data_IF_075745683177
#
_entry.id   IF_075745683177
#
_cell.length_a   1.000
_cell.length_b   1.000
_cell.length_c   1.000
_cell.angle_alpha   90.00
_cell.angle_beta   90.00
_cell.angle_gamma   90.00
#
_symmetry.space_group_name_H-M   'P 1'
#
loop_
_entity.id
_entity.type
_entity.pdbx_description
1 polymer ?
#
# COMPACT_ATOMS: atom_id res chain seq x y z
N UNK A 1 28.80 -48.13 53.22
CA UNK A 1 29.51 -47.74 51.37
C UNK A 1 29.25 -46.63 51.05
N UNK A 2 29.98 -46.65 49.87
CA UNK A 2 30.39 -45.37 48.94
C UNK A 2 29.57 -44.18 48.74
N UNK A 3 29.58 -43.39 48.73
CA UNK A 3 28.69 -41.89 48.07
C UNK A 3 28.97 -41.93 46.89
N UNK A 4 28.57 -42.13 46.14
CA UNK A 4 29.01 -41.81 44.47
C UNK A 4 29.02 -40.36 44.74
N UNK A 5 30.12 -39.68 43.67
CA UNK A 5 30.81 -38.63 43.41
C UNK A 5 29.58 -38.37 42.17
N UNK A 6 28.68 -37.68 41.93
CA UNK A 6 28.14 -37.15 40.94
C UNK A 6 29.45 -36.08 40.03
N UNK A 7 29.99 -36.52 39.64
CA UNK A 7 30.61 -35.43 39.00
C UNK A 7 29.59 -34.83 38.27
N UNK A 8 29.67 -33.10 38.57
CA UNK A 8 29.68 -32.29 37.81
C UNK A 8 30.02 -32.43 36.42
N UNK A 9 29.69 -32.16 35.24
CA UNK A 9 30.67 -32.12 34.19
C UNK A 9 30.67 -30.68 34.03
N UNK A 10 32.02 -30.07 34.74
CA UNK A 10 32.64 -28.92 34.50
C UNK A 10 32.58 -28.57 32.66
N UNK A 11 32.02 -27.24 32.63
CA UNK A 11 31.90 -26.84 31.11
C UNK A 11 33.62 -26.46 31.07
N UNK A 12 33.81 -27.71 30.28
CA UNK A 12 35.00 -27.50 29.24
C UNK A 12 35.59 -26.67 28.57
N UNK A 13 35.70 -25.44 28.39
CA UNK A 13 36.06 -24.42 27.30
C UNK A 13 36.77 -25.07 26.32
N UNK A 14 35.80 -25.31 24.75
CA UNK A 14 36.76 -25.74 23.65
C UNK A 14 37.93 -24.81 23.83
N UNK A 15 38.91 -25.82 23.24
CA UNK A 15 40.22 -25.10 23.16
C UNK A 15 40.16 -23.78 22.11
N UNK A 16 39.93 -22.78 21.55
CA UNK A 16 40.07 -22.23 20.54
C UNK A 16 41.32 -21.51 20.22
N UNK A 17 41.77 -21.33 19.17
CA UNK A 17 43.09 -20.91 18.80
C UNK A 17 42.55 -19.67 17.67
N UNK A 18 43.21 -18.98 17.18
CA UNK A 18 42.99 -18.18 15.79
C UNK A 18 43.95 -18.29 14.94
N UNK A 19 43.81 -18.31 14.00
CA UNK A 19 44.19 -18.69 12.76
C UNK A 19 44.15 -17.40 11.24
N UNK A 20 44.98 -16.66 10.82
CA UNK A 20 44.97 -16.19 9.40
C UNK A 20 44.02 -17.17 8.53
N UNK A 21 43.14 -16.56 7.56
CA UNK A 21 42.14 -17.08 6.93
C UNK A 21 42.01 -16.03 5.28
N UNK A 22 41.68 -16.97 4.58
CA UNK A 22 41.12 -15.38 3.60
C UNK A 22 39.82 -15.59 3.30
N UNK A 23 39.19 -14.65 2.43
CA UNK A 23 38.19 -14.16 2.07
C UNK A 23 37.97 -13.81 0.66
N UNK A 24 37.27 -14.44 -0.07
CA UNK A 24 37.50 -14.36 -1.78
C UNK A 24 36.85 -12.48 -2.17
N UNK A 25 35.63 -11.92 -1.11
CA UNK A 25 35.16 -10.72 -0.92
C UNK A 25 36.29 -9.82 -0.19
N UNK A 26 36.31 -10.06 1.01
CA UNK A 26 37.14 -9.13 2.08
C UNK A 26 38.21 -9.61 2.17
N UNK A 27 39.48 -10.19 1.59
CA UNK A 27 40.93 -10.55 1.75
C UNK A 27 40.91 -11.16 3.35
N UNK A 28 42.41 -11.12 3.78
CA UNK A 28 42.48 -12.05 5.29
C UNK A 28 42.35 -11.16 6.38
N UNK A 29 41.51 -12.28 6.90
CA UNK A 29 41.30 -11.95 7.97
C UNK A 29 41.29 -12.88 9.39
N UNK A 30 41.44 -12.76 10.92
CA UNK A 30 41.44 -13.56 12.00
C UNK A 30 40.10 -14.17 11.96
N UNK A 31 40.12 -16.06 11.76
CA UNK A 31 39.16 -16.68 11.94
C UNK A 31 39.73 -17.33 13.40
N UNK A 32 38.33 -17.53 14.05
CA UNK A 32 38.53 -18.33 15.61
C UNK A 32 38.24 -19.82 15.42
N UNK A 33 39.36 -20.59 15.63
CA UNK A 33 39.28 -22.32 15.53
C UNK A 33 38.96 -23.06 16.54
N UNK A 34 38.01 -23.73 16.34
CA UNK A 34 37.37 -24.11 16.88
C UNK A 34 37.29 -25.66 16.70
N UNK A 35 38.11 -27.05 18.02
CA UNK A 35 38.40 -27.55 17.71
C UNK A 35 37.45 -28.82 18.65
N UNK A 36 36.68 -29.54 17.72
CA UNK A 36 35.46 -30.48 18.25
C UNK A 36 35.24 -31.77 17.91
N UNK A 37 35.82 -32.79 18.98
CA UNK A 37 36.57 -33.93 18.67
C UNK A 37 37.64 -34.29 17.33
N UNK A 38 37.28 -34.20 16.45
CA UNK A 38 38.41 -34.85 15.24
C UNK A 38 38.06 -33.83 14.08
N UNK A 39 37.50 -32.84 14.59
CA UNK A 39 36.77 -31.60 13.90
C UNK A 39 37.43 -30.38 13.55
N UNK A 40 37.57 -29.55 12.84
CA UNK A 40 38.34 -28.19 12.86
C UNK A 40 37.04 -27.41 12.44
N UNK A 41 36.69 -26.16 13.25
CA UNK A 41 35.91 -25.12 12.31
C UNK A 41 36.30 -23.87 12.54
N UNK A 42 36.38 -23.16 11.41
CA UNK A 42 36.87 -22.02 11.49
C UNK A 42 35.43 -20.86 11.59
N UNK A 43 35.98 -19.55 12.29
CA UNK A 43 34.63 -18.85 11.98
C UNK A 43 34.67 -18.21 10.50
N UNK A 44 33.09 -17.94 9.88
CA UNK A 44 33.40 -17.17 9.22
C UNK A 44 33.78 -15.72 9.10
N UNK A 45 34.33 -15.01 7.99
CA UNK A 45 34.22 -14.12 7.79
C UNK A 45 33.87 -13.02 8.49
N UNK A 46 33.96 -12.02 9.01
CA UNK A 46 33.18 -11.45 10.45
C UNK A 46 32.21 -10.28 9.30
N UNK A 47 33.11 -9.53 8.10
CA UNK A 47 32.66 -8.43 7.15
C UNK A 47 31.20 -9.16 6.45
N UNK A 48 31.76 -10.70 5.80
CA UNK A 48 30.30 -11.35 5.15
C UNK A 48 29.50 -11.57 6.09
N UNK A 49 29.79 -12.34 7.21
CA UNK A 49 28.39 -12.09 8.56
C UNK A 49 27.52 -10.95 8.85
N UNK A 50 28.42 -9.53 8.75
CA UNK A 50 28.06 -8.04 9.08
C UNK A 50 26.96 -7.64 7.66
N UNK A 51 27.60 -7.89 6.42
CA UNK A 51 26.75 -7.84 5.13
C UNK A 51 25.48 -8.73 5.23
N UNK A 52 25.81 -10.17 5.33
CA UNK A 52 24.73 -11.36 5.05
C UNK A 52 23.37 -10.64 6.45
N UNK A 53 24.22 -10.46 7.42
CA UNK A 53 22.93 -9.78 9.01
C UNK A 53 22.45 -8.74 8.31
N UNK A 54 22.96 -7.53 7.74
CA UNK A 54 22.18 -6.11 7.25
C UNK A 54 21.27 -6.46 6.31
N UNK A 55 21.41 -7.73 5.44
CA UNK A 55 20.49 -8.07 4.23
C UNK A 55 19.34 -8.57 5.10
N UNK A 56 19.53 -9.66 5.56
CA UNK A 56 18.46 -10.37 6.39
C UNK A 56 17.44 -9.47 7.43
N UNK A 57 18.62 -8.64 8.01
CA UNK A 57 17.74 -7.50 8.96
C UNK A 57 16.83 -6.58 8.07
N UNK A 58 17.24 -5.91 7.10
CA UNK A 58 17.06 -5.26 5.82
C UNK A 58 15.46 -5.93 5.24
N UNK A 59 15.60 -7.20 5.13
CA UNK A 59 14.20 -8.19 4.74
C UNK A 59 13.30 -8.17 5.86
N UNK A 60 13.73 -8.32 7.01
CA UNK A 60 12.87 -8.52 7.96
C UNK A 60 12.16 -6.90 8.42
N UNK A 61 12.97 -6.36 8.55
CA UNK A 61 11.81 -4.93 8.46
C UNK A 61 11.18 -4.97 7.11
N UNK A 62 11.17 -5.12 5.97
CA UNK A 62 10.46 -4.39 4.93
C UNK A 62 9.32 -5.60 4.68
N UNK A 63 9.87 -6.96 5.42
CA UNK A 63 8.34 -7.74 5.68
C UNK A 63 7.38 -8.02 6.58
N UNK A 64 7.59 -6.95 8.05
CA UNK A 64 7.00 -6.35 9.02
C UNK A 64 5.78 -5.36 8.26
N UNK A 65 7.28 -4.54 7.63
CA UNK A 65 6.29 -3.20 7.28
C UNK A 65 5.04 -3.57 6.47
N UNK A 66 5.32 -4.45 5.58
CA UNK A 66 4.34 -4.69 4.28
C UNK A 66 3.26 -5.64 4.98
N UNK A 67 3.41 -6.18 6.15
CA UNK A 67 1.98 -7.47 6.88
C UNK A 67 1.58 -6.25 7.52
N UNK A 68 2.37 -5.02 8.69
CA UNK A 68 1.64 -4.46 9.16
C UNK A 68 0.82 -3.02 7.71
N UNK A 69 1.63 -2.78 7.26
CA UNK A 69 0.54 -1.76 6.22
C UNK A 69 -0.48 -2.94 5.07
N UNK A 70 -0.13 -3.97 4.84
CA UNK A 70 -1.42 -5.03 4.61
C UNK A 70 -2.71 -5.19 5.58
N UNK A 71 -2.16 -5.36 6.78
CA UNK A 71 -3.00 -5.62 7.94
C UNK A 71 -4.11 -4.16 8.20
N UNK A 72 -3.23 -3.09 8.14
CA UNK A 72 -3.97 -1.68 8.39
C UNK A 72 -5.12 -0.95 7.09
N UNK A 73 -4.64 -1.44 5.69
CA UNK A 73 -5.07 -1.09 4.52
C UNK A 73 -6.63 -2.23 4.71
N UNK A 74 -6.36 -3.59 4.65
CA UNK A 74 -7.14 -4.71 4.86
C UNK A 74 -8.26 -4.10 5.47
N UNK A 75 -7.97 -3.40 6.66
CA UNK A 75 -8.90 -3.44 7.88
C UNK A 75 -9.71 -1.72 6.86
N UNK A 76 -9.07 -1.01 6.09
CA UNK A 76 -9.75 0.19 5.46
C UNK A 76 -10.67 0.23 4.35
N UNK A 77 -10.32 -1.29 3.45
CA UNK A 77 -11.33 -1.91 2.93
C UNK A 77 -12.21 -2.75 3.50
N UNK A 78 -13.83 -1.92 2.81
CA UNK A 78 -15.15 -2.90 3.49
C UNK A 78 -15.14 -3.68 2.40
N UNK A 79 -15.86 -4.91 3.79
CA UNK A 79 -15.75 -6.40 3.60
C UNK A 79 -16.06 -6.97 2.85
N UNK A 80 -17.35 -6.11 1.71
CA UNK A 80 -17.96 -6.17 0.50
C UNK A 80 -17.02 -6.69 -0.36
N UNK A 81 -15.45 -5.86 -0.49
CA UNK A 81 -14.52 -4.97 -1.51
C UNK A 81 -13.23 -6.21 -1.29
N UNK A 82 -13.86 -6.85 -0.48
CA UNK A 82 -12.39 -7.76 -0.25
C UNK A 82 -12.00 -8.80 -1.45
N UNK A 83 -13.24 -9.49 -2.33
CA UNK A 83 -13.11 -10.24 -3.41
C UNK A 83 -12.52 -9.93 -4.40
N UNK A 84 -12.87 -8.38 -4.40
CA UNK A 84 -12.40 -7.45 -5.83
C UNK A 84 -11.21 -7.33 -6.35
N UNK A 85 -10.67 -8.65 -6.65
CA UNK A 85 -9.68 -8.28 -7.44
C UNK A 85 -9.75 -8.45 -8.91
N UNK A 86 -7.98 -8.09 -9.77
CA UNK A 86 -8.08 -8.18 -11.11
C UNK A 86 -8.25 -9.52 -11.55
N UNK A 87 -8.51 -10.73 -10.65
CA UNK A 87 -8.67 -12.13 -11.19
C UNK A 87 -10.12 -12.57 -11.27
N UNK A 88 -10.52 -11.71 -10.48
CA UNK A 88 -12.12 -12.20 -9.88
C UNK A 88 -13.12 -10.84 -11.14
N UNK A 89 -12.15 -9.70 -11.36
CA UNK A 89 -13.08 -8.49 -12.93
C UNK A 89 -13.18 -9.39 -13.85
N UNK A 90 -14.40 -9.31 -14.32
CA UNK A 90 -14.90 -10.34 -15.72
C UNK A 90 -14.74 -8.91 -17.06
N UNK A 91 -13.73 -9.13 -17.92
CA UNK A 91 -13.55 -8.31 -18.63
C UNK A 91 -14.06 -8.76 -20.25
N UNK A 92 -15.62 -8.20 -20.82
CA UNK A 92 -16.26 -9.19 -21.51
C UNK A 92 -16.20 -8.39 -22.98
N UNK A 93 -16.15 -7.02 -23.22
CA UNK A 93 -15.70 -6.27 -24.23
C UNK A 93 -14.28 -5.37 -23.83
N UNK A 94 -14.35 -4.84 -25.17
CA UNK A 94 -12.42 -4.23 -25.49
C UNK A 94 -12.37 -3.03 -24.85
N UNK A 95 -13.40 -2.18 -24.04
CA UNK A 95 -13.36 -1.16 -23.68
C UNK A 95 -12.86 -1.51 -21.89
N UNK A 96 -13.72 -2.66 -21.22
CA UNK A 96 -13.38 -3.69 -20.35
C UNK A 96 -11.92 -3.99 -20.20
N UNK A 97 -11.51 -4.65 -21.15
CA UNK A 97 -10.30 -5.32 -21.49
C UNK A 97 -9.70 -4.55 -21.19
N UNK A 98 -9.35 -3.26 -22.40
CA UNK A 98 -8.78 -2.33 -22.04
C UNK A 98 -8.39 -1.44 -20.83
N UNK A 99 -9.43 -1.18 -19.83
CA UNK A 99 -9.26 -0.40 -18.76
C UNK A 99 -9.24 -1.27 -17.39
N UNK A 100 -9.56 -3.10 -17.49
CA UNK A 100 -8.68 -3.58 -16.64
C UNK A 100 -6.74 -3.86 -17.08
N UNK A 101 -6.44 -4.01 -18.03
CA UNK A 101 -4.90 -4.27 -18.35
C UNK A 101 -4.04 -2.47 -17.62
N UNK A 102 -5.03 -1.43 -18.46
CA UNK A 102 -4.38 -0.07 -18.17
C UNK A 102 -4.39 -0.03 -16.06
N UNK A 103 -5.28 -0.34 -15.41
CA UNK A 103 -5.51 -0.52 -14.00
C UNK A 103 -4.56 -1.79 -13.66
N UNK A 104 -4.19 -2.87 -14.02
CA UNK A 104 -3.17 -3.73 -13.92
C UNK A 104 -1.59 -3.04 -13.71
N UNK A 105 -1.73 -2.41 -14.88
CA UNK A 105 -0.61 -1.98 -15.27
C UNK A 105 0.13 -0.77 -14.44
N UNK A 106 -0.54 -0.41 -13.62
CA UNK A 106 -1.04 1.18 -12.88
C UNK A 106 -0.10 0.53 -11.58
N UNK A 107 -0.36 -0.79 -10.90
CA UNK A 107 -0.45 -1.13 -10.18
C UNK A 107 0.87 -1.91 -10.17
N UNK A 108 1.10 -2.38 -10.94
CA UNK A 108 2.44 -3.15 -11.15
C UNK A 108 3.48 -2.18 -11.49
N UNK A 109 3.20 -0.86 -12.08
CA UNK A 109 4.73 -0.07 -11.90
C UNK A 109 4.11 0.88 -11.01
N UNK A 110 3.99 0.94 -9.96
CA UNK A 110 3.37 1.68 -8.80
C UNK A 110 4.19 2.44 -8.17
N UNK A 111 5.69 2.11 -7.93
CA UNK A 111 6.59 2.79 -7.52
C UNK A 111 7.29 3.91 -8.40
N UNK A 112 6.97 3.79 -9.83
CA UNK A 112 7.26 4.89 -10.52
C UNK A 112 6.12 6.19 -10.82
N UNK A 113 4.71 5.45 -10.23
CA UNK A 113 3.91 6.06 -10.26
C UNK A 113 4.17 7.27 -9.01
N UNK A 114 4.14 6.58 -8.04
CA UNK A 114 4.55 7.19 -6.59
C UNK A 114 5.53 8.05 -6.76
N UNK A 115 6.35 7.81 -7.52
CA UNK A 115 7.69 9.01 -7.45
C UNK A 115 6.94 10.01 -8.44
N UNK A 116 6.39 9.64 -8.98
CA UNK A 116 6.00 11.04 -10.20
C UNK A 116 4.65 11.41 -9.24
N UNK A 117 4.31 11.15 -8.24
CA UNK A 117 2.73 11.69 -7.46
C UNK A 117 1.41 11.19 -8.79
N UNK A 118 1.49 10.45 -9.77
CA UNK A 118 0.43 9.63 -10.67
C UNK A 118 -0.65 9.83 -10.07
N UNK A 119 -1.66 10.69 -10.24
CA UNK A 119 -2.72 10.12 -10.22
C UNK A 119 -3.90 9.57 -11.46
N UNK A 120 -4.80 8.40 -10.89
CA UNK A 120 -5.60 8.17 -11.67
C UNK A 120 -7.28 8.81 -11.81
N UNK A 121 -7.84 8.63 -13.11
CA UNK A 121 -9.24 8.80 -12.65
C UNK A 121 -10.31 8.20 -13.34
N UNK A 122 -10.98 7.31 -12.63
CA UNK A 122 -12.23 6.60 -13.66
C UNK A 122 -13.46 6.80 -13.53
N UNK A 123 -14.26 7.40 -15.03
CA UNK A 123 -15.06 8.24 -14.74
C UNK A 123 -16.25 7.68 -15.48
N UNK A 124 -17.33 8.34 -15.72
CA UNK A 124 -18.27 7.55 -16.76
C UNK A 124 -19.45 6.83 -16.23
N UNK A 125 -20.23 6.00 -16.54
CA UNK A 125 -21.69 5.17 -16.43
C UNK A 125 -21.67 4.72 -15.21
N UNK A 126 -22.80 4.74 -14.26
CA UNK A 126 -22.48 3.98 -12.63
C UNK A 126 -22.74 2.09 -13.26
N UNK A 127 -22.04 1.32 -12.45
CA UNK A 127 -22.77 -0.25 -13.07
C UNK A 127 -20.85 -0.20 -13.70
N UNK A 128 -20.36 0.08 -14.63
CA UNK A 128 -19.47 -0.01 -14.98
C UNK A 128 -18.67 -0.85 -14.66
N UNK A 129 -17.90 -1.00 -13.26
CA UNK A 129 -17.08 -1.58 -12.70
C UNK A 129 -15.62 -0.25 -11.98
N UNK A 130 -15.94 0.73 -12.30
CA UNK A 130 -14.75 1.72 -11.69
C UNK A 130 -14.38 1.57 -10.11
N UNK A 131 -15.17 0.95 -9.51
CA UNK A 131 -15.10 0.94 -7.96
C UNK A 131 -14.14 -0.41 -8.08
N UNK A 132 -14.49 -1.62 -8.62
CA UNK A 132 -13.95 -3.13 -8.54
C UNK A 132 -12.52 -2.65 -9.12
N UNK A 133 -12.43 -2.16 -10.08
CA UNK A 133 -10.59 -1.74 -10.65
C UNK A 133 -10.45 -1.19 -9.69
N UNK A 134 -10.74 0.27 -8.91
CA UNK A 134 -9.80 1.15 -8.07
C UNK A 134 -9.15 0.17 -6.58
N UNK A 135 -10.58 -0.67 -6.07
CA UNK A 135 -10.50 -1.54 -5.11
C UNK A 135 -8.93 -2.37 -5.75
N UNK A 136 -8.85 -3.05 -6.36
CA UNK A 136 -8.28 -4.28 -7.18
C UNK A 136 -6.72 -3.66 -6.95
N UNK A 137 -6.79 -2.20 -7.63
CA UNK A 137 -5.20 -1.34 -8.04
C UNK A 137 -4.85 -1.91 -6.35
N UNK A 138 -5.96 -0.99 -5.26
CA UNK A 138 -5.49 -0.37 -3.72
C UNK A 138 -5.02 -2.00 -3.13
N UNK A 139 -5.65 -3.45 -3.35
CA UNK A 139 -5.46 -4.45 -3.08
C UNK A 139 -4.44 -5.15 -3.87
N UNK A 140 -4.09 -4.95 -5.17
CA UNK A 140 -2.57 -5.69 -5.74
C UNK A 140 -1.43 -4.54 -5.03
N UNK A 141 -1.43 -3.39 -4.61
CA UNK A 141 -0.43 -2.60 -4.33
C UNK A 141 -0.29 -3.04 -3.10
N UNK A 142 -1.16 -2.85 -2.19
CA UNK A 142 -0.63 -3.77 -0.55
C UNK A 142 -0.26 -5.10 -0.51
N UNK A 143 -0.59 -5.99 -1.70
CA UNK A 143 -0.55 -7.43 -1.77
C UNK A 143 1.24 -7.67 -2.35
N UNK A 144 1.62 -6.41 -3.31
CA UNK A 144 2.98 -6.34 -4.13
C UNK A 144 4.18 -5.70 -3.67
N UNK A 145 3.37 -4.90 -2.44
CA UNK A 145 4.42 -3.46 -1.82
C UNK A 145 3.94 -3.34 -0.57
N UNK A 146 5.35 -3.32 0.19
CA UNK A 146 5.14 -2.70 1.51
C UNK A 146 4.60 -1.36 1.98
N UNK A 147 3.67 -0.89 0.65
CA UNK A 147 2.22 0.29 0.74
C UNK A 147 1.22 0.19 1.65
N UNK A 148 0.42 1.52 1.74
CA UNK A 148 -0.60 1.51 2.28
C UNK A 148 -1.78 1.90 1.04
N UNK A 149 -2.77 1.59 0.72
CA UNK A 149 -3.94 1.98 0.50
C UNK A 149 -5.24 1.80 1.41
N UNK A 150 -5.95 2.84 0.82
CA UNK A 150 -7.11 2.95 1.64
C UNK A 150 -8.39 3.46 0.57
N UNK A 151 -9.48 2.86 1.36
CA UNK A 151 -10.79 3.34 -0.08
C UNK A 151 -12.10 3.58 1.01
N UNK A 152 -12.12 5.02 0.61
CA UNK A 152 -13.13 5.59 1.19
C UNK A 152 -13.83 6.69 -0.05
N UNK A 153 -15.60 6.18 0.38
CA UNK A 153 -16.35 7.34 -0.56
C UNK A 153 -16.56 8.97 0.05
N UNK A 154 -16.43 9.23 -0.44
CA UNK A 154 -16.22 11.12 -0.65
C UNK A 154 -18.02 11.21 0.23
N UNK A 155 -19.09 10.69 0.31
CA UNK A 155 -20.58 10.88 1.29
C UNK A 155 -19.74 10.36 2.42
N UNK A 156 -19.17 9.01 2.83
CA UNK A 156 -18.61 8.82 3.94
C UNK A 156 -17.98 9.60 4.51
N UNK A 157 -16.92 10.24 4.25
CA UNK A 157 -15.56 11.13 4.53
C UNK A 157 -16.36 12.57 5.11
N UNK A 158 -17.45 12.99 4.76
CA UNK A 158 -18.16 14.26 5.10
C UNK A 158 -18.68 13.96 5.98
N UNK A 159 -19.48 12.90 6.12
CA UNK A 159 -20.29 12.18 7.38
C UNK A 159 -19.27 12.10 8.62
N UNK A 160 -18.41 11.02 8.49
CA UNK A 160 -17.74 11.45 9.15
C UNK A 160 -17.14 12.95 10.16
N UNK A 161 -16.91 13.77 9.18
CA UNK A 161 -16.34 14.85 9.31
C UNK A 161 -17.48 15.84 10.44
N UNK A 162 -18.64 16.20 9.79
CA UNK A 162 -20.14 16.19 10.46
C UNK A 162 -20.16 15.71 11.70
N UNK A 163 -20.06 14.89 12.06
CA UNK A 163 -20.07 13.85 13.18
C UNK A 163 -18.66 14.13 14.36
N UNK A 164 -17.83 15.35 14.13
CA UNK A 164 -16.88 15.52 15.09
C UNK A 164 -17.54 16.93 15.63
N UNK A 165 -18.35 17.46 14.67
CA UNK A 165 -19.04 18.88 15.11
C UNK A 165 -20.25 18.38 16.56
N UNK A 166 -20.42 17.84 16.57
CA UNK A 166 -21.60 17.23 17.03
C UNK A 166 -20.96 16.54 18.33
N UNK A 167 -19.64 16.39 18.84
CA UNK A 167 -19.07 15.72 19.66
C UNK A 167 -19.42 14.39 19.59
N UNK A 168 -19.98 13.45 18.93
CA UNK A 168 -20.67 11.98 19.32
C UNK A 168 -19.55 11.09 18.58
N UNK A 169 -18.35 11.56 18.16
CA UNK A 169 -17.41 10.30 17.44
C UNK A 169 -16.41 10.13 18.36
N UNK A 170 -15.57 10.76 19.58
CA UNK A 170 -14.79 10.77 19.90
C UNK A 170 -13.34 11.02 19.19
N UNK A 171 -13.29 11.28 17.81
CA UNK A 171 -12.52 11.30 16.56
C UNK A 171 -12.36 12.87 16.32
N UNK A 172 -11.32 13.60 16.04
CA UNK A 172 -11.44 14.93 15.77
C UNK A 172 -11.40 15.18 13.74
N UNK A 173 -11.94 16.02 13.92
CA UNK A 173 -11.68 16.06 11.97
C UNK A 173 -10.29 16.02 11.67
N UNK A 174 -9.43 16.68 12.08
CA UNK A 174 -7.80 16.50 11.98
C UNK A 174 -7.35 15.20 11.64
N UNK A 175 -7.42 14.11 12.66
CA UNK A 175 -7.75 12.86 12.45
C UNK A 175 -7.96 11.91 11.74
N UNK A 176 -9.51 12.42 11.02
CA UNK A 176 -10.08 11.94 10.17
C UNK A 176 -9.01 12.42 8.95
N UNK A 177 -8.99 13.60 8.33
CA UNK A 177 -8.23 14.11 7.19
C UNK A 177 -6.80 13.26 7.14
N UNK A 178 -6.25 13.03 8.34
CA UNK A 178 -4.78 12.26 8.46
C UNK A 178 -5.11 11.22 7.65
N UNK A 179 -5.91 10.20 8.48
CA UNK A 179 -6.01 8.87 7.83
C UNK A 179 -6.49 9.12 6.47
N UNK A 180 -6.66 10.41 5.71
CA UNK A 180 -7.17 10.18 4.11
C UNK A 180 -5.37 11.13 3.72
N UNK A 181 -4.99 11.51 4.25
CA UNK A 181 -3.53 12.02 3.59
C UNK A 181 -2.53 11.31 3.83
N UNK A 182 -2.41 10.46 4.99
CA UNK A 182 -0.80 9.67 4.76
C UNK A 182 -0.56 8.21 4.32
N UNK A 183 -2.11 7.76 3.75
CA UNK A 183 -1.68 6.50 3.63
C UNK A 183 -1.06 6.35 2.33
N UNK A 184 0.24 5.89 1.69
CA UNK A 184 0.61 5.94 0.14
C UNK A 184 -0.46 6.05 -0.97
N UNK A 185 -1.59 5.60 -1.52
CA UNK A 185 -2.43 5.43 -2.06
C UNK A 185 -3.97 5.80 -1.41
N UNK A 186 -4.41 6.30 -2.29
CA UNK A 186 -6.52 6.87 -1.78
C UNK A 186 -7.01 6.49 -3.07
N UNK A 187 -8.02 5.60 -2.55
CA UNK A 187 -9.30 5.65 -3.79
C UNK A 187 -10.25 6.24 -2.82
N UNK A 188 -10.63 7.17 -3.94
CA UNK A 188 -11.63 8.29 -3.60
C UNK A 188 -12.89 8.00 -4.26
N UNK A 189 -13.82 7.42 -3.55
CA UNK A 189 -15.16 6.84 -4.80
C UNK A 189 -16.24 7.92 -4.66
N UNK A 190 -17.00 7.50 -5.58
CA UNK A 190 -18.22 8.46 -5.28
C UNK A 190 -18.40 10.38 -5.59
N UNK A 191 -16.83 10.69 -5.90
CA UNK A 191 -16.62 11.88 -6.15
C UNK A 191 -17.91 12.89 -7.02
N UNK A 192 -18.19 13.84 -6.57
CA UNK A 192 -19.50 14.55 -7.77
C UNK A 192 -21.11 13.59 -7.56
N UNK A 193 -20.80 12.58 -7.17
CA UNK A 193 -22.19 12.01 -6.07
C UNK A 193 -23.15 12.72 -5.70
N UNK A 194 -22.97 13.66 -4.98
CA UNK A 194 -23.49 14.67 -4.41
C UNK A 194 -24.50 15.50 -5.73
N UNK A 195 -25.52 16.72 -4.61
CA UNK A 195 -26.21 17.55 -5.32
C UNK A 195 -25.71 17.66 -6.68
N UNK A 196 -26.21 18.29 -7.73
CA UNK A 196 -26.11 19.24 -9.14
C UNK A 196 -25.11 20.28 -8.92
N UNK A 197 -24.80 20.76 -7.63
CA UNK A 197 -23.51 21.69 -7.47
C UNK A 197 -23.38 21.05 -6.06
N UNK A 198 -22.11 20.83 -5.96
CA UNK A 198 -21.23 20.90 -4.61
C UNK A 198 -21.06 21.85 -3.76
N UNK A 199 -21.21 21.48 -2.18
CA UNK A 199 -21.56 22.39 -2.00
C UNK A 199 -20.26 23.38 -1.67
N UNK A 200 -20.12 24.26 -0.62
CA UNK A 200 -18.29 25.41 -0.23
C UNK A 200 -17.78 23.83 0.69
N UNK A 201 -18.59 22.99 2.03
CA UNK A 201 -17.79 22.34 2.70
C UNK A 201 -17.41 21.44 1.94
N UNK A 202 -18.09 20.69 0.93
CA UNK A 202 -17.79 19.37 0.45
C UNK A 202 -16.21 19.54 -0.76
N UNK A 203 -16.63 21.23 -0.94
CA UNK A 203 -15.11 21.66 -2.02
C UNK A 203 -14.31 21.71 -1.42
N UNK A 204 -14.05 22.48 -0.05
CA UNK A 204 -13.14 22.78 1.16
C UNK A 204 -12.47 21.57 1.37
N UNK A 205 -13.64 20.57 1.68
CA UNK A 205 -12.75 19.08 2.51
C UNK A 205 -11.94 18.36 1.25
N UNK A 206 -12.65 18.49 0.35
CA UNK A 206 -11.70 18.08 -0.98
C UNK A 206 -10.42 18.65 -1.70
N UNK A 207 -10.65 19.94 -1.16
CA UNK A 207 -9.43 20.43 -1.36
C UNK A 207 -8.33 20.08 -0.56
N UNK A 208 -8.15 20.01 0.98
CA UNK A 208 -7.83 19.50 1.81
C UNK A 208 -7.00 18.46 1.86
N UNK A 209 -7.98 17.41 1.35
CA UNK A 209 -7.34 15.95 1.01
C UNK A 209 -6.59 16.24 -0.58
N UNK A 210 -6.99 16.86 -1.38
CA UNK A 210 -6.21 16.59 -2.51
C UNK A 210 -4.98 17.40 -2.42
N UNK A 211 -5.21 18.79 -1.62
CA UNK A 211 -3.79 19.44 -1.43
C UNK A 211 -2.76 18.83 -0.38
N UNK A 212 -3.45 18.62 0.95
CA UNK A 212 -2.39 17.35 1.29
C UNK A 212 -1.46 16.33 1.00
N UNK A 213 -2.09 16.04 0.14
CA UNK A 213 -1.32 14.67 -0.79
C UNK A 213 -0.75 14.99 -1.63
N UNK A 214 -1.39 15.98 -2.44
CA UNK A 214 -0.37 16.53 -3.61
C UNK A 214 1.02 17.07 -2.91
N UNK A 215 1.33 17.85 -1.77
CA UNK A 215 2.35 18.00 -1.26
C UNK A 215 3.44 17.28 -0.52
N UNK A 216 2.71 16.13 -0.90
CA UNK A 216 3.68 14.48 -0.18
C UNK A 216 3.71 13.89 -1.25
N UNK A 217 3.43 14.45 -2.88
CA UNK A 217 3.48 13.48 -4.17
C UNK A 217 2.78 12.21 -4.01
N UNK A 218 1.92 12.13 -2.91
CA UNK A 218 1.06 10.98 -2.90
C UNK A 218 0.04 10.59 -3.43
N UNK A 219 0.07 9.69 -4.79
CA UNK A 219 -1.33 9.39 -5.73
C UNK A 219 -2.42 9.29 -5.23
N UNK A 220 -3.36 9.80 -6.21
CA UNK A 220 -4.87 9.50 -5.68
C UNK A 220 -5.55 9.02 -6.65
N UNK A 221 -6.47 7.97 -6.48
CA UNK A 221 -7.40 7.42 -7.68
C UNK A 221 -8.70 7.73 -7.27
N UNK A 222 -9.01 8.96 -8.34
CA UNK A 222 -10.78 9.28 -8.17
C UNK A 222 -11.45 8.64 -8.56
N UNK A 223 -12.99 8.13 -8.35
CA UNK A 223 -14.06 6.94 -9.29
C UNK A 223 -15.02 8.54 -8.83
N UNK A 224 -15.69 8.60 -10.02
CA UNK A 224 -16.60 9.42 -10.53
C UNK A 224 -17.67 9.22 -11.33
N UNK A 225 -18.95 8.66 -11.09
CA UNK A 225 -20.19 8.74 -12.29
C UNK A 225 -20.37 9.92 -12.84
N UNK A 226 -19.84 10.85 -13.02
CA UNK A 226 -19.66 12.11 -13.94
C UNK A 226 -18.64 11.90 -15.10
N UNK A 227 -19.01 12.37 -16.53
CA UNK A 227 -18.56 12.93 -17.19
C UNK A 227 -16.66 13.49 -17.26
N UNK A 228 -16.31 13.47 -17.79
CA UNK A 228 -14.77 13.94 -17.89
C UNK A 228 -14.56 15.65 -17.74
N UNK A 229 -15.59 15.75 -19.00
CA UNK A 229 -15.90 17.63 -18.52
C UNK A 229 -16.22 18.08 -17.69
N UNK A 230 -17.43 17.21 -16.47
CA UNK A 230 -18.19 17.38 -15.62
C UNK A 230 -17.26 17.67 -14.02
N UNK A 231 -15.94 16.88 -14.01
CA UNK A 231 -15.52 16.55 -12.61
C UNK A 231 -14.71 17.40 -12.19
N UNK A 232 -14.14 18.34 -13.02
CA UNK A 232 -13.32 19.51 -12.58
C UNK A 232 -14.77 20.17 -11.78
N UNK A 233 -15.96 20.65 -12.02
CA UNK A 233 -16.63 21.27 -11.48
C UNK A 233 -17.06 20.85 -10.22
N UNK A 234 -17.14 19.79 -10.18
CA UNK A 234 -17.52 18.63 -9.02
C UNK A 234 -16.82 18.73 -7.84
N UNK A 235 -15.77 18.56 -8.32
CA UNK A 235 -14.56 18.75 -7.53
C UNK A 235 -13.67 20.08 -6.82
N UNK A 236 -14.00 21.01 -8.11
CA UNK A 236 -13.22 22.44 -7.56
C UNK A 236 -11.88 22.34 -8.28
N UNK A 237 -11.66 23.46 -9.57
CA UNK A 237 -10.83 23.73 -10.24
C UNK A 237 -9.64 23.09 -9.39
N UNK A 238 -9.01 24.03 -8.73
CA UNK A 238 -8.20 23.93 -8.26
C UNK A 238 -7.65 22.46 -7.45
N UNK A 239 -8.85 21.68 -6.89
CA UNK A 239 -8.22 20.01 -6.81
C UNK A 239 -8.25 19.28 -8.26
N UNK A 240 -8.91 19.65 -9.05
CA UNK A 240 -8.71 19.12 -10.57
C UNK A 240 -7.39 19.29 -10.82
N UNK A 241 -6.76 20.80 -10.90
CA UNK A 241 -5.49 21.04 -11.51
C UNK A 241 -4.67 20.22 -10.65
N UNK A 242 -4.32 20.10 -9.74
CA UNK A 242 -3.55 19.25 -8.79
C UNK A 242 -3.24 18.14 -8.87
N UNK A 243 -4.20 17.52 -9.25
CA UNK A 243 -4.53 15.83 -9.65
C UNK A 243 -3.71 15.85 -10.80
N UNK A 244 -3.61 16.78 -11.84
CA UNK A 244 -2.86 16.53 -13.95
C UNK A 244 -1.43 16.94 -13.74
N UNK A 245 -1.09 17.75 -12.76
CA UNK A 245 0.43 17.67 -12.32
C UNK A 245 1.45 16.62 -12.57
N UNK A 246 1.27 15.72 -12.08
CA UNK A 246 1.71 14.26 -12.35
C UNK A 246 1.84 13.70 -13.28
N UNK A 247 1.03 13.73 -14.42
CA UNK A 247 0.30 13.23 -15.38
C UNK A 247 -0.61 12.16 -15.52
N UNK A 248 -1.40 12.96 -14.93
CA UNK A 248 -2.88 11.94 -14.44
C UNK A 248 -3.27 11.20 -15.59
N UNK A 249 -3.48 9.65 -15.21
CA UNK A 249 -4.11 8.69 -16.20
C UNK A 249 -5.67 8.98 -16.30
N UNK A 250 -6.35 9.22 -17.01
CA UNK A 250 -7.70 9.66 -17.29
C UNK A 250 -8.49 7.99 -18.11
N UNK A 251 -9.41 7.36 -17.50
CA UNK A 251 -9.84 5.79 -17.74
C UNK A 251 -11.56 6.54 -17.79
N UNK A 252 -11.97 6.48 -19.36
CA UNK A 252 -13.52 6.64 -19.23
C UNK A 252 -14.22 5.20 -19.67
N UNK A 253 -15.69 5.12 -18.69
CA UNK A 253 -16.10 4.02 -18.44
C UNK A 253 -17.47 4.37 -18.90
N UNK A 254 -17.60 3.93 -20.66
CA UNK A 254 -19.28 4.15 -21.32
C UNK A 254 -19.70 2.75 -21.72
N UNK A 255 -19.24 1.52 -21.24
CA UNK A 255 -20.05 0.99 -21.63
C UNK A 255 -21.52 0.53 -20.63
N UNK A 256 -22.20 -0.28 -20.88
CA UNK A 256 -23.66 -0.58 -20.32
C UNK A 256 -22.89 -1.18 -18.65
N UNK A 257 -24.20 -1.14 -17.63
CA UNK A 257 -24.12 -1.21 -16.33
C UNK A 257 -24.25 -2.98 -16.23
N UNK A 258 -23.30 -3.26 -15.56
CA UNK A 258 -23.42 -5.36 -15.56
C UNK A 258 -23.63 -5.51 -13.78
N UNK A 259 -24.00 -4.70 -13.33
CA UNK A 259 -25.35 -4.59 -12.01
C UNK A 259 -26.48 -5.64 -12.40
N UNK A 260 -26.49 -6.31 -11.63
CA UNK A 260 -27.62 -7.15 -11.89
C UNK A 260 -27.72 -8.80 -13.32
N UNK A 261 -26.87 -8.57 -13.20
CA UNK A 261 -26.08 -9.45 -14.52
C UNK A 261 -25.25 -10.56 -14.14
N UNK A 262 -25.26 -10.91 -12.44
CA UNK A 262 -24.93 -12.20 -11.89
C UNK A 262 -25.46 -13.02 -11.82
N UNK A 263 -26.80 -13.24 -12.52
CA UNK A 263 -27.74 -14.58 -12.16
C UNK A 263 -28.38 -14.68 -13.34
N UNK A 264 -27.73 -15.04 -14.67
CA UNK A 264 -28.55 -15.68 -15.61
C UNK A 264 -27.67 -16.79 -16.46
#
# INVERSE_FOLDING_TARGET
MRSEKVVHLSSMATPQSTSMAMCEDHGEYLATVTHVLSRTFRSPCPECKRLQTEKETALAVERERHELAWKLGDALIPKRFKGKTFAAYQANNPGQIKAKARCHLYAEEFEQNLEAGRCMILVGNPGTGKTHLGVSIAQAVMASTGHTAVYRTLGGILQSIRATFDGSSGQSEGSILDGLIKPTLLVLDEVGASRETPSEFELSRLFSIINGRYEKMLPTIVISNLGVKELPAAMGERSADRLREGGVIVLPFTWESQRGKEDL
#
